data_IF_846141083017
#
_entry.id   IF_846141083017
#
_cell.length_a   1.000
_cell.length_b   1.000
_cell.length_c   1.000
_cell.angle_alpha   90.00
_cell.angle_beta   90.00
_cell.angle_gamma   90.00
#
_symmetry.space_group_name_H-M   'P 1'
#
loop_
_entity.id
_entity.type
_entity.pdbx_description
1 polymer ?
#
# COMPACT_ATOMS: atom_id res chain seq x y z
N UNK A 1 -16.50 15.63 -13.24
CA UNK A 1 -15.78 15.98 -14.28
C UNK A 1 -15.23 14.67 -14.60
N UNK A 2 -16.10 14.34 -15.80
CA UNK A 2 -15.77 12.68 -16.69
C UNK A 2 -14.98 12.75 -17.28
N UNK A 3 -13.29 13.35 -16.76
CA UNK A 3 -12.17 13.05 -17.78
C UNK A 3 -11.40 11.80 -17.18
N UNK A 4 -11.88 11.24 -16.66
CA UNK A 4 -11.14 9.88 -16.66
C UNK A 4 -11.52 8.84 -16.58
N UNK A 5 -10.98 7.62 -16.60
CA UNK A 5 -12.19 6.31 -17.03
C UNK A 5 -12.02 5.77 -15.81
N UNK A 6 -10.78 5.23 -15.75
CA UNK A 6 -9.95 4.36 -14.98
C UNK A 6 -8.59 5.10 -14.21
N UNK A 7 -8.10 4.68 -13.21
CA UNK A 7 -6.89 4.67 -12.42
C UNK A 7 -6.18 3.48 -11.78
N UNK A 8 -4.64 3.32 -12.17
CA UNK A 8 -3.99 2.65 -11.68
C UNK A 8 -3.81 2.87 -10.05
N UNK A 9 -3.68 2.60 -9.01
CA UNK A 9 -3.82 3.33 -7.53
C UNK A 9 -4.36 1.99 -6.63
N UNK A 10 -2.94 2.55 -5.11
CA UNK A 10 -3.79 2.12 -3.83
C UNK A 10 -4.90 2.16 -3.29
N UNK A 11 -5.43 1.22 -2.50
CA UNK A 11 -6.61 1.32 -2.06
C UNK A 11 -7.29 2.29 -1.17
N UNK A 12 -6.51 2.98 -0.84
CA UNK A 12 -6.51 4.87 -0.07
C UNK A 12 -7.36 5.61 -1.38
N UNK A 13 -7.55 5.14 -2.17
CA UNK A 13 -8.10 5.49 -3.36
C UNK A 13 -10.09 4.90 -3.12
N UNK A 14 -10.00 3.78 -2.73
CA UNK A 14 -11.45 3.48 -2.04
C UNK A 14 -11.71 4.37 -0.95
N UNK A 15 -10.85 4.99 0.50
CA UNK A 15 -10.81 5.59 1.22
C UNK A 15 -11.71 6.68 0.58
N UNK A 16 -10.62 7.42 -0.29
CA UNK A 16 -10.98 8.91 -1.02
C UNK A 16 -12.43 8.95 -1.50
N UNK A 17 -12.98 7.42 -2.02
CA UNK A 17 -14.09 7.64 -2.91
C UNK A 17 -15.08 7.41 -1.84
N UNK A 18 -15.03 6.73 -0.93
CA UNK A 18 -16.34 6.91 0.60
C UNK A 18 -16.42 8.25 1.11
N UNK A 19 -15.08 9.05 1.25
CA UNK A 19 -15.45 10.78 1.89
C UNK A 19 -15.74 11.02 1.03
N UNK A 20 -15.57 11.18 -0.51
CA UNK A 20 -16.33 12.16 -1.12
C UNK A 20 -17.92 11.36 -1.26
N UNK A 21 -18.40 10.40 -0.84
CA UNK A 21 -19.70 10.14 -1.14
C UNK A 21 -20.03 9.53 -2.49
N UNK A 22 -18.96 8.85 -3.39
CA UNK A 22 -18.73 8.10 -4.67
C UNK A 22 -19.65 6.61 -4.50
N UNK A 23 -20.55 6.34 -4.72
CA UNK A 23 -20.97 5.08 -4.57
C UNK A 23 -21.06 4.43 -5.77
N UNK A 24 -20.92 5.14 -7.31
CA UNK A 24 -20.91 4.28 -8.79
C UNK A 24 -19.16 4.13 -9.63
N UNK A 25 -18.87 3.20 -8.51
CA UNK A 25 -17.25 2.74 -9.10
C UNK A 25 -16.92 1.26 -8.66
N UNK A 26 -15.96 0.50 -10.07
CA UNK A 26 -15.42 -0.34 -9.73
C UNK A 26 -14.54 -0.67 -9.31
N UNK A 27 -13.76 -2.02 -9.49
CA UNK A 27 -12.46 -2.45 -9.09
C UNK A 27 -11.84 -3.70 -10.03
N UNK A 28 -10.77 -3.50 -10.49
CA UNK A 28 -9.90 -4.95 -10.94
C UNK A 28 -8.10 -4.72 -10.46
N UNK A 29 -7.75 -5.54 -10.50
CA UNK A 29 -6.36 -5.92 -10.33
C UNK A 29 -5.62 -5.24 -11.41
N UNK A 30 -4.68 -4.94 -11.60
CA UNK A 30 -4.08 -4.13 -12.35
C UNK A 30 -3.84 -5.31 -13.51
N UNK A 31 -3.82 -5.03 -14.62
CA UNK A 31 -4.26 -5.90 -16.21
C UNK A 31 -2.36 -7.03 -15.59
N UNK A 32 -3.09 -8.27 -15.97
CA UNK A 32 -1.79 -9.54 -15.87
C UNK A 32 -1.30 -9.61 -14.11
N UNK A 33 -1.79 -9.00 -12.77
CA UNK A 33 -1.64 -9.47 -11.83
C UNK A 33 -2.37 -9.78 -10.71
N UNK A 34 -3.03 -10.87 -12.00
CA UNK A 34 -4.54 -11.57 -10.95
C UNK A 34 -4.10 -13.03 -10.41
N UNK A 35 -4.41 -12.98 -8.65
CA UNK A 35 -3.39 -14.14 -8.24
C UNK A 35 -2.25 -13.48 -7.34
N UNK A 36 -1.81 -12.48 -7.44
CA UNK A 36 -1.04 -11.15 -7.01
C UNK A 36 -1.59 -10.05 -6.16
N UNK A 37 -0.78 -10.17 -5.08
CA UNK A 37 -1.56 -9.39 -3.81
C UNK A 37 -0.34 -8.15 -3.35
N UNK A 38 0.15 -7.25 -4.45
CA UNK A 38 0.99 -6.27 -3.86
C UNK A 38 0.84 -5.17 -2.74
N UNK A 39 1.71 -5.91 -1.41
CA UNK A 39 1.21 -5.10 -0.66
C UNK A 39 1.64 -3.84 0.27
N UNK A 40 1.86 -3.06 1.34
CA UNK A 40 2.22 -2.40 2.00
C UNK A 40 1.25 -2.49 2.99
N UNK A 41 2.10 -2.13 4.67
CA UNK A 41 1.61 -1.72 5.64
C UNK A 41 2.20 -0.66 6.33
N UNK A 42 1.44 0.69 6.56
CA UNK A 42 1.76 1.46 7.53
C UNK A 42 1.54 1.37 8.96
N UNK A 43 2.75 1.88 9.34
CA UNK A 43 2.96 1.17 10.74
C UNK A 43 3.35 2.62 11.64
N UNK A 44 3.70 2.30 13.11
CA UNK A 44 3.58 2.93 13.89
C UNK A 44 5.10 2.41 14.41
N UNK A 45 6.56 3.68 14.81
CA UNK A 45 7.33 2.83 15.48
C UNK A 45 7.44 3.71 16.96
N UNK A 46 7.96 2.53 17.66
CA UNK A 46 8.42 4.23 19.06
C UNK A 46 9.83 4.18 19.04
N UNK A 47 10.35 4.78 18.56
CA UNK A 47 12.35 5.67 18.44
C UNK A 47 12.43 5.94 20.36
N UNK A 48 13.65 5.15 20.49
CA UNK A 48 14.56 4.91 21.68
C UNK A 48 14.44 5.95 22.53
N UNK A 49 14.27 7.23 21.81
CA UNK A 49 14.34 8.24 22.69
C UNK A 49 13.44 9.07 22.88
N UNK A 50 12.06 8.70 22.68
CA UNK A 50 10.95 9.19 22.62
C UNK A 50 10.66 9.92 24.22
N UNK A 51 10.38 11.52 24.22
CA UNK A 51 10.22 12.09 24.76
C UNK A 51 8.89 11.87 26.00
N UNK A 52 7.70 10.99 25.72
CA UNK A 52 6.62 11.08 25.86
C UNK A 52 6.40 9.70 25.58
N UNK A 53 7.56 8.26 26.15
CA UNK A 53 7.47 7.45 26.14
C UNK A 53 6.07 6.42 26.21
N UNK A 54 5.28 6.65 27.33
CA UNK A 54 4.14 5.98 27.84
C UNK A 54 3.14 6.19 26.99
N UNK A 55 3.41 7.36 26.59
CA UNK A 55 1.95 7.82 25.33
C UNK A 55 1.98 7.73 24.27
N UNK A 56 3.36 7.50 23.83
CA UNK A 56 4.02 6.67 22.58
C UNK A 56 3.45 4.67 22.54
N UNK A 57 3.66 3.90 23.66
CA UNK A 57 3.11 3.00 23.55
C UNK A 57 1.74 2.92 24.01
N UNK A 58 0.61 3.90 24.41
CA UNK A 58 -0.55 4.17 24.13
C UNK A 58 -1.18 3.87 23.16
N UNK A 59 -0.41 4.72 22.13
CA UNK A 59 -1.12 4.93 20.83
C UNK A 59 -0.93 3.62 20.48
N UNK A 60 0.62 3.11 20.51
CA UNK A 60 0.50 1.63 19.62
C UNK A 60 -0.09 0.33 20.22
N UNK A 61 -0.66 0.71 20.93
CA UNK A 61 -2.18 0.08 21.65
C UNK A 61 -3.06 -0.12 21.15
N UNK A 62 -3.19 1.35 20.94
CA UNK A 62 -4.31 1.38 20.13
C UNK A 62 -4.29 1.24 18.45
N UNK A 63 -3.06 1.26 17.75
CA UNK A 63 -2.23 1.02 16.62
C UNK A 63 -3.19 -0.95 16.72
N UNK A 64 -2.69 -1.22 17.35
CA UNK A 64 -2.82 -2.83 17.38
C UNK A 64 -4.01 -3.12 17.81
N UNK A 65 -5.09 -2.69 18.26
CA UNK A 65 -6.06 -3.12 18.59
C UNK A 65 -7.10 -3.56 17.61
N UNK A 66 -8.09 -4.77 17.90
CA UNK A 66 -9.06 -4.60 16.95
C UNK A 66 -10.34 -3.33 16.97
N UNK A 67 -10.44 -2.88 18.18
CA UNK A 67 -10.92 -1.85 17.42
C UNK A 67 -10.91 -0.82 17.23
N UNK A 68 -9.24 -0.26 17.13
CA UNK A 68 -8.58 0.89 16.85
C UNK A 68 -8.49 0.23 15.22
N UNK A 69 -7.94 -0.80 14.72
CA UNK A 69 -7.61 -0.98 13.66
C UNK A 69 -9.56 -1.27 12.48
N UNK A 70 -10.53 -1.77 13.30
CA UNK A 70 -11.84 -1.77 12.65
C UNK A 70 -12.23 0.29 12.11
N UNK A 71 -12.04 0.72 13.53
CA UNK A 71 -12.37 2.05 13.43
C UNK A 71 -11.79 2.84 12.14
N UNK A 72 -10.41 2.66 12.16
CA UNK A 72 -9.72 3.54 11.58
C UNK A 72 -9.73 2.79 9.69
N UNK A 73 -9.53 1.41 9.35
CA UNK A 73 -10.21 1.00 8.19
C UNK A 73 -10.83 1.01 7.55
N UNK A 74 -12.00 1.23 7.78
CA UNK A 74 -13.25 0.91 7.63
C UNK A 74 -13.19 2.64 7.09
N UNK A 75 -12.59 3.42 7.23
CA UNK A 75 -12.78 4.50 6.81
C UNK A 75 -11.32 4.89 5.75
N UNK A 76 -10.01 4.64 6.18
CA UNK A 76 -8.64 4.45 5.37
C UNK A 76 -9.17 3.79 3.96
N UNK A 77 -9.59 2.78 3.64
CA UNK A 77 -9.85 1.65 2.89
C UNK A 77 -8.63 0.73 2.64
N UNK A 78 -8.19 0.94 3.52
CA UNK A 78 -7.02 -0.62 3.89
C UNK A 78 -7.88 -1.67 4.65
N UNK A 79 -7.35 -2.72 4.90
CA UNK A 79 -7.90 -3.77 5.44
C UNK A 79 -6.75 -3.69 6.85
N UNK A 80 -7.33 -4.30 8.04
CA UNK A 80 -6.79 -4.40 9.21
C UNK A 80 -5.30 -5.63 8.81
N UNK A 81 -4.80 -5.16 9.73
CA UNK A 81 -3.36 -6.09 9.77
C UNK A 81 -3.74 -7.53 10.50
N UNK A 82 -4.72 -7.16 11.47
CA UNK A 82 -5.05 -8.59 12.29
C UNK A 82 -5.69 -9.42 11.78
N UNK A 83 -5.59 -10.67 11.54
CA UNK A 83 -5.97 -11.73 11.08
C UNK A 83 -7.11 -12.82 11.97
N UNK A 84 -7.34 -12.22 12.94
CA UNK A 84 -8.36 -12.60 14.02
C UNK A 84 -9.67 -11.88 14.28
N UNK A 85 -10.16 -11.20 12.74
CA UNK A 85 -11.85 -10.51 12.55
C UNK A 85 -12.81 -11.56 12.27
N UNK A 86 -13.90 -11.49 13.10
CA UNK A 86 -14.97 -12.62 13.43
C UNK A 86 -15.80 -12.18 11.63
N UNK A 87 -16.81 -13.08 11.03
CA UNK A 87 -17.83 -12.52 10.24
C UNK A 87 -18.61 -11.17 10.47
N UNK A 88 -18.62 -10.62 11.67
CA UNK A 88 -19.91 -9.92 12.52
C UNK A 88 -18.27 -9.08 12.13
N UNK A 89 -17.17 -8.60 12.11
CA UNK A 89 -16.36 -7.66 12.21
C UNK A 89 -16.01 -7.29 10.55
N UNK A 90 -16.19 -8.20 9.59
CA UNK A 90 -15.78 -8.07 8.02
C UNK A 90 -16.54 -7.73 7.60
N UNK A 91 -17.85 -7.50 8.42
CA UNK A 91 -19.24 -7.18 8.01
C UNK A 91 -19.96 -5.72 7.79
N UNK A 92 -18.31 -5.00 8.56
CA UNK A 92 -18.44 -3.83 9.37
C UNK A 92 -17.32 -2.70 8.15
N UNK A 93 -17.35 -3.68 7.12
CA UNK A 93 -16.31 -3.13 5.86
C UNK A 93 -17.07 -3.30 4.55
N UNK A 94 -16.66 -2.00 3.70
CA UNK A 94 -17.43 -2.14 2.41
C UNK A 94 -17.36 -3.41 1.51
N UNK A 95 -18.09 -3.68 0.27
CA UNK A 95 -17.46 -4.22 -0.50
C UNK A 95 -16.30 -4.63 -0.95
N UNK A 96 -15.84 -3.54 -1.15
CA UNK A 96 -14.11 -3.61 -2.14
C UNK A 96 -13.53 -4.28 -0.88
N UNK A 97 -13.34 -3.86 0.45
CA UNK A 97 -12.52 -4.48 1.72
C UNK A 97 -12.83 -5.53 1.89
N UNK A 98 -14.17 -6.40 1.84
CA UNK A 98 -14.29 -7.07 2.28
C UNK A 98 -13.51 -8.23 0.96
N UNK A 99 -13.56 -7.82 -0.28
CA UNK A 99 -12.87 -8.29 -1.47
C UNK A 99 -11.26 -8.83 -1.19
N UNK A 100 -11.15 -7.52 -0.49
CA UNK A 100 -9.95 -7.38 -0.28
C UNK A 100 -8.86 -8.43 0.77
N UNK A 101 -9.85 -8.58 1.53
CA UNK A 101 -9.83 -9.76 2.72
C UNK A 101 -9.82 -11.23 2.56
N UNK A 102 -10.35 -11.56 1.06
CA UNK A 102 -10.84 -12.55 0.59
C UNK A 102 -8.96 -12.41 -0.36
N UNK A 103 -8.44 -11.74 -1.65
CA UNK A 103 -7.64 -11.53 -1.97
C UNK A 103 -6.27 -11.68 -1.06
N UNK A 104 -6.42 -11.13 0.02
CA UNK A 104 -5.18 -11.27 0.77
C UNK A 104 -4.78 -12.74 1.36
N UNK A 105 -6.19 -13.56 1.61
CA UNK A 105 -6.23 -14.66 2.13
C UNK A 105 -5.51 -15.81 1.47
N UNK A 106 -5.97 -15.78 0.21
CA UNK A 106 -5.71 -16.47 -0.71
C UNK A 106 -4.55 -16.11 -2.06
N UNK A 107 -4.33 -15.14 -2.15
CA UNK A 107 -3.47 -14.43 -3.43
C UNK A 107 -1.55 -14.89 -3.02
N UNK A 108 -1.00 -14.36 -3.90
CA UNK A 108 0.68 -14.37 -3.47
C UNK A 108 0.99 -13.11 -3.28
N UNK A 109 1.42 -13.00 -1.65
CA UNK A 109 1.26 -11.74 -1.21
C UNK A 109 2.96 -11.17 -1.80
N UNK A 110 3.36 -9.78 -2.63
CA UNK A 110 4.67 -9.60 -2.74
C UNK A 110 4.69 -8.38 -2.63
N UNK A 111 5.49 -8.12 -1.50
CA UNK A 111 5.65 -6.85 -1.00
C UNK A 111 6.27 -5.61 -2.23
N UNK A 112 5.83 -4.02 -1.63
CA UNK A 112 5.74 -2.99 -2.72
C UNK A 112 7.16 -2.38 -2.46
N UNK A 113 8.05 -2.38 -3.90
CA UNK A 113 9.36 -1.51 -3.36
C UNK A 113 8.59 0.32 -3.71
N UNK A 114 7.70 0.17 -4.36
CA UNK A 114 7.13 2.07 -4.45
C UNK A 114 6.48 2.28 -3.14
N UNK A 115 6.19 1.60 -2.35
CA UNK A 115 5.93 2.26 -1.17
C UNK A 115 6.44 1.32 0.35
N UNK A 116 8.07 1.24 0.40
CA UNK A 116 8.71 1.01 0.86
C UNK A 116 8.61 -0.94 1.68
N UNK A 117 7.84 -1.34 1.33
CA UNK A 117 7.90 -2.93 1.82
C UNK A 117 9.00 -3.74 1.53
N UNK A 118 9.21 -3.66 0.37
CA UNK A 118 10.17 -4.51 -0.56
C UNK A 118 11.62 -4.41 -0.69
N UNK A 119 12.10 -2.81 -0.46
CA UNK A 119 13.56 -2.26 -0.84
C UNK A 119 13.79 -1.11 -0.12
N UNK A 120 15.15 -0.95 0.35
CA UNK A 120 15.55 0.41 1.09
C UNK A 120 14.98 1.29 0.29
N UNK A 121 14.81 2.87 1.06
CA UNK A 121 14.38 3.70 0.42
C UNK A 121 15.41 4.41 -0.56
N UNK A 122 16.52 4.39 -0.24
CA UNK A 122 18.07 5.25 -1.17
C UNK A 122 17.64 4.29 -2.69
N UNK A 123 17.26 3.06 -2.59
CA UNK A 123 16.95 2.44 -4.13
C UNK A 123 16.11 2.75 -4.40
N UNK A 124 14.77 3.11 -3.77
CA UNK A 124 13.41 3.05 -4.18
C UNK A 124 13.46 4.37 -5.10
N UNK A 125 14.20 5.42 -4.32
CA UNK A 125 14.48 7.16 -5.04
C UNK A 125 15.15 6.89 -6.12
N UNK A 126 16.41 6.13 -6.42
CA UNK A 126 16.66 5.73 -7.87
C UNK A 126 15.68 5.49 -8.94
N UNK A 127 15.06 4.30 -8.23
CA UNK A 127 14.28 3.85 -9.40
C UNK A 127 13.23 4.61 -9.70
N UNK A 128 12.54 5.55 -8.70
CA UNK A 128 11.52 6.40 -9.13
C UNK A 128 12.32 7.80 -9.95
N UNK A 129 12.99 7.87 -10.06
CA UNK A 129 13.99 8.79 -10.63
C UNK A 129 13.95 8.82 -12.07
N UNK A 130 14.46 6.90 -12.33
CA UNK A 130 14.60 6.52 -13.69
C UNK A 130 13.54 6.25 -14.23
N UNK A 131 12.20 5.78 -13.29
CA UNK A 131 11.06 5.96 -14.27
C UNK A 131 10.49 7.55 -14.36
N UNK A 132 10.72 7.94 -13.90
CA UNK A 132 10.17 9.71 -14.11
C UNK A 132 10.98 10.19 -15.14
N UNK A 133 12.38 9.62 -15.08
CA UNK A 133 12.42 10.14 -16.52
C UNK A 133 12.50 9.69 -17.62
N UNK A 134 12.26 8.84 -17.54
CA UNK A 134 11.40 7.82 -18.82
C UNK A 134 9.75 8.19 -19.33
N UNK A 135 9.55 8.46 -18.27
CA UNK A 135 7.97 8.78 -18.69
C UNK A 135 8.23 10.65 -19.50
N UNK A 136 8.94 11.25 -18.97
CA UNK A 136 9.28 12.52 -19.72
C UNK A 136 9.95 12.21 -21.54
N UNK A 137 11.34 11.48 -21.43
CA UNK A 137 11.91 11.25 -22.29
C UNK A 137 11.74 10.47 -23.69
N UNK A 138 11.22 9.24 -22.87
CA UNK A 138 10.94 7.87 -23.96
C UNK A 138 12.26 7.18 -23.83
N UNK A 139 13.22 7.79 -22.96
CA UNK A 139 14.54 6.47 -23.61
C UNK A 139 14.85 5.69 -22.57
N UNK A 140 14.75 4.34 -23.64
CA UNK A 140 14.78 3.64 -23.20
C UNK A 140 16.41 2.88 -22.56
N UNK A 141 17.08 3.11 -23.46
CA UNK A 141 18.48 2.72 -22.69
C UNK A 141 19.21 3.11 -22.22
N UNK A 142 18.80 4.59 -21.52
CA UNK A 142 19.41 5.08 -20.57
C UNK A 142 18.37 5.53 -19.18
N UNK A 143 16.99 4.59 -19.68
CA UNK A 143 16.54 4.10 -18.36
C UNK A 143 16.91 2.83 -18.01
N UNK A 144 17.20 1.88 -18.59
CA UNK A 144 18.20 0.64 -18.38
C UNK A 144 19.42 0.37 -17.58
N UNK A 145 19.87 1.59 -18.55
CA UNK A 145 21.15 1.69 -17.66
C UNK A 145 21.34 2.31 -16.33
N UNK A 146 19.92 3.17 -15.93
CA UNK A 146 20.09 4.07 -14.56
C UNK A 146 19.73 2.82 -13.57
N UNK A 147 18.54 2.05 -14.26
CA UNK A 147 18.07 0.81 -13.14
C UNK A 147 19.13 -0.06 -13.06
N UNK A 148 19.80 -0.55 -13.87
CA UNK A 148 21.10 -1.00 -13.65
C UNK A 148 21.79 -0.87 -12.76
N UNK A 149 22.21 0.55 -12.57
CA UNK A 149 23.30 1.27 -11.58
C UNK A 149 22.60 1.25 -10.46
N UNK A 150 21.37 1.69 -10.64
CA UNK A 150 20.53 1.63 -9.09
C UNK A 150 20.38 0.57 -8.21
N UNK A 151 20.68 -0.88 -9.10
CA UNK A 151 20.06 -2.33 -8.51
C UNK A 151 21.95 -2.44 -7.67
N UNK A 152 22.67 -2.26 -8.53
CA UNK A 152 24.62 -2.72 -8.31
C UNK A 152 24.39 -1.34 -6.57
N UNK A 153 24.54 0.06 -7.04
CA UNK A 153 24.10 0.74 -5.97
C UNK A 153 23.67 0.00 -4.33
N UNK A 154 22.81 -0.44 -4.81
CA UNK A 154 21.62 -0.83 -3.67
C UNK A 154 22.18 -2.31 -3.13
N UNK A 155 23.60 -3.07 -3.92
CA UNK A 155 23.91 -4.04 -3.33
C UNK A 155 22.61 -5.53 -4.03
N UNK A 156 21.85 -5.53 -4.39
CA UNK A 156 20.91 -6.08 -4.82
C UNK A 156 21.20 -6.93 -6.42
N UNK A 157 21.92 -6.45 -6.86
CA UNK A 157 22.84 -7.17 -8.35
C UNK A 157 23.93 -6.98 -8.15
N UNK A 158 25.07 -8.22 -8.91
CA UNK A 158 26.35 -8.02 -9.22
C UNK A 158 26.71 -7.57 -10.41
#
# INVERSE_FOLDING_TARGET
>A
ENKGAMMIMGDWTNGWFMAMGYEDYGWAPPPGTKGIFVALSDTFALPVKAPNRDNAIAWLKVCGSKEGQIAFNTKKGSIPARTDLTPEDKALFNPYLQSCMEDWARDAIVPSPIHGMAAIESWVTDLKDAITLFVTTGDVAATQAALQQACVAAGACK
#
